data_IF_010151071123
#
_entry.id   IF_010151071123
#
_cell.length_a   1.000
_cell.length_b   1.000
_cell.length_c   1.000
_cell.angle_alpha   90.00
_cell.angle_beta   90.00
_cell.angle_gamma   90.00
#
_symmetry.space_group_name_H-M   'P 1'
#
loop_
_entity.id
_entity.type
_entity.pdbx_description
1 polymer ?
#
# COMPACT_ATOMS: atom_id res chain seq x y z
N UNK A 1 -5.75 -23.91 3.57
CA UNK A 1 -5.03 -23.14 2.87
C UNK A 1 -3.72 -23.74 2.10
N UNK A 2 -3.78 -23.18 1.20
CA UNK A 2 -2.22 -23.89 -0.12
C UNK A 2 -1.36 -22.56 0.63
N UNK A 3 0.17 -23.32 0.36
CA UNK A 3 1.48 -22.73 1.13
C UNK A 3 1.75 -21.98 0.10
N UNK A 4 2.82 -20.95 -0.02
CA UNK A 4 3.23 -19.97 -0.72
C UNK A 4 4.47 -21.34 -1.24
N UNK A 5 4.84 -21.02 -2.93
CA UNK A 5 5.81 -22.01 -3.45
C UNK A 5 7.42 -21.62 -3.14
N UNK A 6 7.89 -22.36 -2.49
CA UNK A 6 9.68 -21.80 -1.34
C UNK A 6 10.42 -21.94 -2.53
N UNK A 7 10.25 -21.82 -3.87
CA UNK A 7 11.40 -21.61 -4.97
C UNK A 7 10.95 -20.37 -5.62
N UNK A 8 9.55 -20.07 -5.62
CA UNK A 8 9.27 -18.37 -5.67
C UNK A 8 9.36 -17.34 -4.86
N UNK A 9 9.38 -17.79 -3.58
CA UNK A 9 10.22 -16.97 -2.58
C UNK A 9 11.71 -16.92 -2.61
N UNK A 10 11.91 -17.86 -3.19
CA UNK A 10 13.56 -17.47 -2.75
C UNK A 10 14.27 -16.91 -3.80
N UNK A 11 13.30 -17.23 -5.19
CA UNK A 11 13.28 -16.40 -6.56
C UNK A 11 13.08 -14.88 -6.32
N UNK A 12 12.13 -14.04 -5.32
CA UNK A 12 12.05 -12.73 -5.25
C UNK A 12 12.80 -12.33 -3.63
N UNK A 13 13.11 -13.08 -2.90
CA UNK A 13 14.63 -12.72 -2.34
C UNK A 13 15.68 -12.60 -2.93
N UNK A 14 15.91 -13.33 -4.23
CA UNK A 14 17.59 -13.46 -4.54
C UNK A 14 17.25 -12.40 -5.68
N UNK A 15 16.07 -12.16 -6.31
CA UNK A 15 16.33 -11.03 -7.62
C UNK A 15 15.27 -9.94 -7.74
N UNK A 16 14.19 -10.05 -6.61
CA UNK A 16 13.39 -8.60 -6.65
C UNK A 16 13.77 -8.19 -5.44
N UNK A 17 13.80 -8.65 -4.41
CA UNK A 17 13.66 -7.85 -3.01
C UNK A 17 15.29 -6.70 -3.38
N UNK A 18 16.50 -7.23 -3.54
CA UNK A 18 17.60 -6.18 -3.44
C UNK A 18 17.16 -5.04 -4.82
N UNK A 19 16.49 -4.67 -5.46
CA UNK A 19 15.86 -3.76 -6.50
C UNK A 19 15.46 -2.78 -5.21
N UNK A 20 14.62 -3.22 -4.17
CA UNK A 20 13.97 -1.89 -3.48
C UNK A 20 14.79 -1.81 -2.59
N UNK A 21 16.05 -1.91 -2.39
CA UNK A 21 17.17 -1.09 -1.57
C UNK A 21 17.47 -0.03 -2.07
N UNK A 22 16.91 0.30 -3.33
CA UNK A 22 17.37 1.36 -4.02
C UNK A 22 16.28 2.68 -4.09
N UNK A 23 14.99 2.23 -3.47
CA UNK A 23 13.56 2.88 -3.67
C UNK A 23 13.63 3.94 -2.10
N UNK A 24 12.98 4.97 -2.38
CA UNK A 24 12.67 5.89 -1.74
C UNK A 24 12.06 5.05 -0.77
N UNK A 25 12.02 5.99 0.33
CA UNK A 25 11.02 5.35 1.87
C UNK A 25 9.34 4.45 2.01
N UNK A 26 9.33 5.62 0.45
CA UNK A 26 7.22 5.06 0.23
C UNK A 26 7.58 3.81 -0.22
N UNK A 27 8.42 3.42 -1.33
CA UNK A 27 8.59 2.04 -1.62
C UNK A 27 9.88 1.49 -1.39
N UNK A 28 10.40 1.33 -0.68
CA UNK A 28 11.33 0.17 0.18
C UNK A 28 10.91 -0.51 0.18
N UNK A 29 11.78 -1.58 0.87
CA UNK A 29 11.54 -3.08 1.51
C UNK A 29 10.44 -3.34 2.27
N UNK A 30 10.70 -2.21 3.02
CA UNK A 30 9.61 -2.39 4.45
C UNK A 30 8.48 -1.90 4.15
N UNK A 31 8.31 -1.28 2.89
CA UNK A 31 6.44 -1.10 2.65
C UNK A 31 6.74 -2.69 1.82
N UNK A 32 6.69 -3.02 1.27
CA UNK A 32 6.54 -4.11 0.15
C UNK A 32 6.81 -5.13 1.29
N UNK A 33 7.08 -5.68 2.21
CA UNK A 33 6.78 -6.47 3.68
C UNK A 33 5.49 -6.10 4.23
N UNK A 34 5.08 -5.28 4.13
CA UNK A 34 3.99 -5.06 4.79
C UNK A 34 2.61 -5.16 3.89
N UNK A 35 2.96 -4.38 2.49
CA UNK A 35 1.88 -4.70 1.67
C UNK A 35 1.37 -6.74 1.48
N UNK A 36 3.06 -7.31 1.38
CA UNK A 36 2.76 -8.98 1.47
C UNK A 36 1.97 -9.62 2.77
N UNK A 37 2.44 -8.88 3.51
CA UNK A 37 1.55 -9.17 4.98
C UNK A 37 0.33 -9.23 4.99
N UNK A 38 -0.39 -7.64 4.80
CA UNK A 38 -1.44 -7.39 4.68
C UNK A 38 -2.45 -8.33 3.14
N UNK A 39 -1.81 -8.27 2.35
CA UNK A 39 -2.33 -9.43 1.19
C UNK A 39 -2.57 -10.67 1.06
N UNK A 40 -1.38 -11.30 2.23
CA UNK A 40 -1.93 -12.78 2.82
C UNK A 40 -3.19 -12.34 3.79
N UNK A 41 -3.24 -11.40 4.62
CA UNK A 41 -4.37 -11.36 5.94
C UNK A 41 -5.79 -11.31 5.26
N UNK A 42 -5.58 -10.14 4.24
CA UNK A 42 -6.67 -9.98 3.25
C UNK A 42 -7.01 -11.67 2.67
N UNK A 43 -6.34 -12.57 2.19
CA UNK A 43 -6.38 -13.93 1.30
C UNK A 43 -6.93 -14.37 2.12
N UNK A 44 -6.34 -15.08 3.62
CA UNK A 44 -6.83 -15.82 4.51
C UNK A 44 -8.35 -15.69 4.99
N UNK A 45 -8.93 -14.25 5.51
CA UNK A 45 -9.85 -13.50 5.39
C UNK A 45 -11.02 -14.17 4.81
N UNK A 46 -11.07 -14.33 2.98
CA UNK A 46 -11.83 -14.16 2.21
C UNK A 46 -11.72 -15.72 2.22
N UNK A 47 -11.45 -16.47 2.63
CA UNK A 47 -11.89 -18.11 2.77
C UNK A 47 -12.00 -18.70 1.48
N UNK A 48 -11.83 -17.97 0.50
CA UNK A 48 -11.88 -18.75 -0.83
C UNK A 48 -11.18 -19.77 -1.49
N UNK A 49 -11.29 -20.73 -1.97
CA UNK A 49 -10.16 -22.18 -2.37
C UNK A 49 -9.63 -21.66 -3.60
N UNK A 50 -10.67 -20.89 -4.38
CA UNK A 50 -10.40 -20.46 -6.27
C UNK A 50 -9.19 -19.64 -6.22
N UNK A 51 -8.52 -18.92 -5.46
CA UNK A 51 -8.03 -17.99 -5.40
C UNK A 51 -6.98 -18.80 -4.80
N UNK A 52 -5.59 -18.21 -5.82
CA UNK A 52 -3.80 -19.06 -5.56
C UNK A 52 -3.22 -17.96 -4.66
N UNK A 53 -2.54 -18.16 -3.60
CA UNK A 53 -1.74 -17.53 -2.74
C UNK A 53 -0.73 -17.23 -3.42
N UNK A 54 -0.28 -17.88 -4.21
CA UNK A 54 0.87 -17.62 -5.19
C UNK A 54 1.40 -16.31 -6.38
N UNK A 55 -0.63 -16.19 -6.91
CA UNK A 55 -0.72 -14.67 -7.73
C UNK A 55 -0.44 -13.77 -6.60
N UNK A 56 -1.26 -13.87 -5.40
CA UNK A 56 -1.33 -12.94 -4.50
C UNK A 56 -0.10 -12.35 -3.85
N UNK A 57 0.59 -13.72 -3.79
CA UNK A 57 2.21 -13.03 -3.04
C UNK A 57 2.86 -12.13 -4.30
N UNK A 58 2.93 -12.95 -5.72
CA UNK A 58 3.76 -12.11 -6.69
C UNK A 58 3.12 -10.79 -6.95
N UNK A 59 2.14 -10.71 -6.91
CA UNK A 59 1.03 -9.45 -6.80
C UNK A 59 1.70 -8.26 -6.29
N UNK A 60 1.32 -9.07 -4.55
CA UNK A 60 2.16 -8.01 -3.85
C UNK A 60 3.55 -7.33 -4.12
N UNK A 61 4.27 -8.66 -4.30
CA UNK A 61 5.58 -8.77 -3.91
C UNK A 61 6.08 -7.59 -5.78
N UNK A 62 5.72 -7.54 -6.19
CA UNK A 62 5.70 -6.97 -7.82
C UNK A 62 5.08 -5.30 -8.16
N UNK A 63 4.03 -5.14 -7.15
CA UNK A 63 2.93 -4.49 -7.84
C UNK A 63 3.83 -2.90 -7.68
N UNK A 64 5.27 -2.12 -6.97
CA UNK A 64 5.61 -1.46 -6.96
C UNK A 64 6.76 -1.20 -7.76
N UNK A 65 7.57 -2.52 -8.43
CA UNK A 65 8.80 -2.70 -9.44
C UNK A 65 9.23 -2.13 -10.60
N UNK A 66 8.50 -1.54 -10.77
CA UNK A 66 8.40 -0.21 -12.18
C UNK A 66 9.00 1.15 -11.41
N UNK A 67 9.01 1.19 -10.16
CA UNK A 67 9.49 2.54 -9.18
C UNK A 67 10.98 2.80 -10.04
N UNK A 68 11.69 1.57 -10.57
CA UNK A 68 13.01 1.53 -11.05
C UNK A 68 12.98 2.19 -11.88
N UNK A 69 12.31 2.47 -13.23
CA UNK A 69 12.14 3.01 -14.51
C UNK A 69 11.42 4.33 -14.05
N UNK A 70 10.41 4.71 -13.63
CA UNK A 70 9.75 5.99 -13.31
C UNK A 70 8.76 5.68 -12.11
N UNK A 71 8.66 6.77 -11.13
CA UNK A 71 7.60 6.59 -10.22
C UNK A 71 6.28 7.47 -10.72
N UNK A 72 6.13 8.14 -11.57
CA UNK A 72 4.93 8.64 -12.20
C UNK A 72 3.92 7.36 -12.68
N UNK A 73 4.74 6.59 -13.55
CA UNK A 73 4.13 5.48 -14.11
C UNK A 73 4.24 4.02 -13.73
N UNK A 74 5.07 3.95 -12.21
CA UNK A 74 5.65 2.74 -12.15
C UNK A 74 4.52 1.66 -11.92
N UNK A 75 2.94 1.68 -12.06
CA UNK A 75 2.53 0.44 -11.93
C UNK A 75 2.06 0.15 -13.12
N UNK A 76 2.21 0.80 -14.63
CA UNK A 76 2.17 0.67 -15.97
C UNK A 76 3.84 -0.17 -15.68
N UNK A 77 4.76 -0.10 -15.38
CA UNK A 77 6.06 -0.48 -15.76
C UNK A 77 6.12 -1.26 -14.71
N UNK A 78 4.98 -1.71 -13.71
CA UNK A 78 5.32 -2.77 -13.20
C UNK A 78 4.52 -3.97 -13.77
N UNK A 79 3.31 -3.82 -14.55
CA UNK A 79 3.19 -4.66 -15.34
C UNK A 79 4.04 -5.11 -16.77
N UNK A 80 4.78 -4.30 -17.38
CA UNK A 80 5.55 -4.51 -18.12
C UNK A 80 6.84 -5.69 -17.74
N UNK A 81 6.84 -5.11 -16.78
CA UNK A 81 8.44 -5.58 -16.06
C UNK A 81 7.88 -7.15 -15.79
N UNK A 82 6.29 -7.58 -15.18
CA UNK A 82 6.17 -8.97 -14.95
C UNK A 82 5.99 -9.41 -16.46
N UNK A 83 5.33 -9.23 -17.34
CA UNK A 83 5.23 -9.39 -18.71
C UNK A 83 6.41 -10.10 -19.42
N UNK A 84 7.32 -9.25 -19.34
CA UNK A 84 8.66 -9.47 -19.60
C UNK A 84 10.12 -10.41 -19.05
N UNK A 85 9.41 -10.92 -17.73
CA UNK A 85 10.22 -11.54 -16.62
C UNK A 85 10.08 -13.02 -17.02
N UNK A 86 11.22 -13.68 -17.54
CA UNK A 86 10.71 -15.26 -18.24
C UNK A 86 10.93 -16.07 -17.31
N UNK A 87 11.49 -15.52 -16.42
CA UNK A 87 11.64 -16.20 -14.40
C UNK A 87 10.55 -16.88 -14.04
N UNK A 88 9.45 -15.81 -14.27
CA UNK A 88 8.51 -15.99 -13.62
C UNK A 88 7.38 -17.15 -14.29
N UNK A 89 7.79 -17.80 -15.43
CA UNK A 89 7.12 -19.02 -16.23
C UNK A 89 7.43 -20.23 -15.69
N UNK A 90 8.52 -19.93 -14.52
CA UNK A 90 8.85 -21.09 -14.15
C UNK A 90 7.56 -21.41 -12.62
N UNK A 91 7.43 -20.35 -12.60
CA UNK A 91 5.90 -20.69 -11.68
C UNK A 91 4.43 -20.26 -12.02
N UNK A 92 4.07 -19.52 -13.06
CA UNK A 92 3.20 -19.45 -13.34
C UNK A 92 3.20 -19.50 -14.84
N UNK A 93 1.78 -20.05 -15.00
CA UNK A 93 1.05 -20.12 -16.78
C UNK A 93 0.77 -18.69 -17.45
N UNK A 94 1.00 -18.64 -18.69
CA UNK A 94 0.38 -16.84 -19.43
C UNK A 94 -0.84 -16.64 -18.64
N UNK A 95 -1.70 -17.14 -18.47
CA UNK A 95 -3.05 -16.41 -18.15
C UNK A 95 -2.63 -15.97 -16.81
N UNK A 96 -2.04 -16.49 -15.88
CA UNK A 96 -1.50 -15.92 -14.17
C UNK A 96 -0.71 -14.88 -14.42
N UNK A 97 0.49 -14.74 -15.13
CA UNK A 97 1.21 -13.82 -15.82
C UNK A 97 0.20 -12.38 -15.83
N UNK A 98 -0.48 -12.64 -16.82
CA UNK A 98 -1.25 -11.74 -17.38
C UNK A 98 -2.41 -10.85 -16.22
N UNK A 99 -2.88 -12.06 -15.16
CA UNK A 99 -3.09 -11.26 -13.88
C UNK A 99 -2.41 -10.94 -13.02
N UNK A 100 -1.30 -11.32 -12.65
CA UNK A 100 -0.35 -10.48 -11.48
C UNK A 100 0.05 -8.71 -12.54
N UNK A 101 0.31 -8.80 -13.59
CA UNK A 101 1.00 -7.90 -14.43
C UNK A 101 -0.29 -6.68 -14.39
N UNK A 102 -1.81 -7.59 -14.34
CA UNK A 102 -2.69 -6.29 -14.92
C UNK A 102 -2.83 -6.35 -13.03
N UNK A 103 -2.62 -7.35 -11.99
CA UNK A 103 -2.62 -6.50 -10.68
C UNK A 103 -1.97 -5.51 -10.38
N UNK A 104 -0.56 -5.60 -11.04
CA UNK A 104 0.58 -4.77 -10.88
C UNK A 104 0.28 -3.51 -11.26
N UNK A 105 -0.67 -3.36 -12.58
CA UNK A 105 -1.22 -1.94 -12.86
C UNK A 105 -2.00 -1.85 -12.23
N UNK A 106 -3.28 -1.87 -11.97
CA UNK A 106 -4.56 -1.82 -11.53
C UNK A 106 -4.84 -1.29 -10.04
N UNK A 107 -3.32 -1.78 -9.12
CA UNK A 107 -3.21 -0.72 -7.50
C UNK A 107 -2.99 0.51 -7.66
N UNK A 108 -2.86 1.53 -8.38
CA UNK A 108 -2.59 2.86 -8.57
C UNK A 108 -4.14 3.12 -8.82
N UNK A 109 -4.61 4.04 -7.37
CA UNK A 109 -5.97 4.81 -7.25
C UNK A 109 -5.69 5.71 -8.23
N UNK A 110 -4.23 6.74 -8.99
CA UNK A 110 -4.12 7.83 -9.54
C UNK A 110 -4.92 7.80 -10.85
N UNK A 111 -5.40 6.82 -11.52
CA UNK A 111 -6.31 6.20 -12.60
C UNK A 111 -7.09 6.27 -12.63
N UNK A 112 -8.28 6.25 -11.19
CA UNK A 112 -9.77 6.04 -11.03
C UNK A 112 -10.41 4.70 -11.46
N UNK A 113 -9.48 3.64 -12.38
CA UNK A 113 -9.79 3.00 -12.39
C UNK A 113 -10.11 1.29 -11.54
N UNK A 114 -11.32 0.53 -11.51
CA UNK A 114 -11.53 -0.41 -10.82
C UNK A 114 -10.99 -1.76 -10.90
N UNK A 115 -10.32 -2.75 -10.07
CA UNK A 115 -9.05 -3.83 -10.84
C UNK A 115 -9.76 -4.92 -11.21
N UNK A 116 -9.38 -5.15 -12.27
CA UNK A 116 -9.90 -6.32 -13.27
C UNK A 116 -10.02 -7.96 -12.41
N UNK A 117 -9.37 -8.07 -11.73
CA UNK A 117 -9.45 -9.04 -10.99
C UNK A 117 -9.46 -9.15 -9.38
N UNK A 118 -9.44 -10.57 -8.88
CA UNK A 118 -9.70 -10.18 -7.33
C UNK A 118 -8.19 -10.06 -6.84
N UNK A 119 -6.97 -10.52 -7.52
CA UNK A 119 -6.17 -10.02 -6.68
C UNK A 119 -5.48 -8.84 -7.27
N UNK A 120 -6.35 -7.77 -8.09
CA UNK A 120 -5.88 -6.84 -8.14
C UNK A 120 -6.51 -5.88 -7.09
N UNK A 121 -7.72 -6.26 -6.68
CA UNK A 121 -8.47 -5.71 -5.64
C UNK A 121 -7.55 -6.00 -4.44
N UNK A 122 -7.30 -7.16 -3.80
CA UNK A 122 -6.64 -7.50 -2.93
C UNK A 122 -5.36 -6.55 -3.01
N UNK A 123 -4.45 -6.40 -3.83
CA UNK A 123 -3.23 -6.08 -3.70
C UNK A 123 -3.40 -4.37 -3.41
N UNK A 124 -4.62 -3.91 -4.30
CA UNK A 124 -5.03 -2.75 -4.24
C UNK A 124 -5.42 -2.17 -2.48
N UNK A 125 -5.75 -3.23 -2.04
CA UNK A 125 -6.54 -3.11 -0.04
C UNK A 125 -5.18 -2.78 0.49
N UNK A 126 -4.44 -4.02 0.02
CA UNK A 126 -2.85 -4.41 1.02
C UNK A 126 -2.05 -3.26 0.75
N UNK A 127 -2.12 -2.70 -0.87
CA UNK A 127 -1.08 -0.89 -0.64
C UNK A 127 -1.33 -0.02 0.75
N UNK A 128 -2.93 0.23 0.44
CA UNK A 128 -3.69 1.21 1.90
C UNK A 128 -2.71 0.63 2.94
N UNK A 129 -2.19 1.72 3.34
CA UNK A 129 -2.22 1.91 5.01
C UNK A 129 -3.76 1.56 5.57
N UNK A 130 -3.37 0.76 6.85
CA UNK A 130 -4.27 0.50 7.72
C UNK A 130 -4.13 0.68 9.17
N UNK A 131 -3.29 1.35 9.68
CA UNK A 131 -2.36 1.69 10.97
C UNK A 131 -2.70 3.80 10.80
N UNK A 132 -3.74 3.92 11.62
CA UNK A 132 -4.38 5.65 11.85
C UNK A 132 -3.53 6.16 11.94
N UNK A 133 -2.61 5.71 13.54
CA UNK A 133 -1.10 6.72 13.68
C UNK A 133 0.09 6.88 12.55
N UNK A 134 0.37 5.92 11.47
CA UNK A 134 1.18 5.94 10.83
C UNK A 134 1.01 6.63 9.56
N UNK A 135 -0.33 6.17 9.30
CA UNK A 135 -1.37 7.18 8.13
C UNK A 135 -0.76 8.81 8.53
N UNK A 136 -1.79 8.94 9.67
CA UNK A 136 -1.20 10.61 9.80
C UNK A 136 -0.01 10.80 10.14
N UNK A 137 0.86 10.53 10.70
CA UNK A 137 2.34 10.74 10.53
C UNK A 137 3.20 11.10 9.66
N UNK A 138 2.60 9.80 8.89
CA UNK A 138 3.12 9.78 6.90
C UNK A 138 3.04 11.55 6.24
N UNK A 139 1.37 11.62 6.19
CA UNK A 139 0.86 12.76 6.12
C UNK A 139 1.46 13.93 6.05
N UNK A 140 1.77 13.88 7.49
CA UNK A 140 2.29 15.04 8.41
C UNK A 140 3.29 15.23 8.13
N UNK A 141 4.52 14.18 8.23
CA UNK A 141 6.27 14.38 7.64
C UNK A 141 6.07 14.80 5.92
N UNK A 142 4.82 13.82 5.42
CA UNK A 142 5.26 14.48 4.17
C UNK A 142 4.76 16.01 3.56
N UNK A 143 4.13 16.38 4.29
CA UNK A 143 3.58 18.28 4.35
C UNK A 143 4.70 18.84 4.77
N UNK A 144 5.30 18.46 5.73
CA UNK A 144 6.78 19.14 6.11
C UNK A 144 7.91 19.43 5.30
N UNK A 145 7.97 17.94 4.57
CA UNK A 145 8.68 17.55 3.51
C UNK A 145 9.23 18.65 2.01
N UNK A 146 7.29 18.83 1.65
CA UNK A 146 7.22 19.23 0.36
C UNK A 146 6.67 20.74 0.49
N UNK A 147 6.72 20.96 2.17
CA UNK A 147 6.00 22.43 2.27
C UNK A 147 6.92 23.23 3.27
N UNK A 148 7.74 23.31 3.22
CA UNK A 148 8.88 23.61 4.40
C UNK A 148 8.67 24.53 5.01
N UNK A 149 8.12 26.19 4.28
CA UNK A 149 7.66 27.36 5.16
C UNK A 149 6.27 27.53 5.52
N UNK A 150 6.12 26.19 5.43
CA UNK A 150 4.16 25.73 6.51
C UNK A 150 4.70 25.97 7.77
N UNK A 151 3.68 26.77 8.96
CA UNK A 151 3.83 26.87 10.29
C UNK A 151 3.26 25.18 10.47
N UNK A 152 3.17 25.02 11.90
CA UNK A 152 2.63 24.10 11.72
C UNK A 152 1.06 23.51 11.88
N UNK A 153 0.54 25.13 12.08
CA UNK A 153 -1.01 25.06 11.90
C UNK A 153 -1.53 24.74 10.42
N UNK A 154 -0.93 25.24 9.91
CA UNK A 154 -0.78 25.16 8.21
C UNK A 154 -0.49 23.95 7.56
N UNK A 155 0.49 23.24 8.22
CA UNK A 155 1.13 21.42 8.55
C UNK A 155 -0.27 20.66 8.42
N UNK A 156 -1.21 20.98 9.79
CA UNK A 156 -2.19 20.17 10.42
C UNK A 156 -3.24 20.62 9.56
N UNK A 157 -3.30 21.46 8.71
CA UNK A 157 -4.68 22.26 8.17
C UNK A 157 -4.47 21.35 6.65
N UNK A 158 -3.23 21.32 6.00
CA UNK A 158 -3.19 20.90 4.88
C UNK A 158 -3.26 18.84 5.12
N UNK A 159 -2.62 18.86 6.53
CA UNK A 159 -2.80 17.42 6.48
C UNK A 159 -4.86 17.13 6.67
N UNK A 160 -5.90 17.54 7.44
CA UNK A 160 -6.76 17.86 7.22
C UNK A 160 -7.41 17.57 5.98
N UNK A 161 -7.32 18.52 5.52
CA UNK A 161 -7.85 18.62 4.31
C UNK A 161 -7.41 17.58 2.76
N UNK A 162 -6.43 16.71 3.09
CA UNK A 162 -6.22 15.46 2.26
C UNK A 162 -7.34 14.12 3.16
N UNK A 163 -7.06 14.44 4.23
CA UNK A 163 -8.14 13.58 5.14
C UNK A 163 -9.52 13.45 4.68
N UNK A 164 -10.11 14.54 4.94
CA UNK A 164 -11.27 15.33 4.34
C UNK A 164 -11.79 14.94 2.80
N UNK A 165 -10.93 15.22 2.11
CA UNK A 165 -11.11 15.15 0.69
C UNK A 165 -10.83 12.88 0.07
N UNK A 166 -10.15 12.58 1.35
CA UNK A 166 -9.99 11.01 1.05
C UNK A 166 -11.34 10.35 1.61
N UNK A 167 -11.42 10.68 2.78
CA UNK A 167 -12.41 9.91 3.92
C UNK A 167 -13.78 10.69 4.11
N UNK A 168 -14.05 11.94 3.27
CA UNK A 168 -14.97 12.59 4.07
C UNK A 168 -16.40 12.22 3.03
N UNK A 169 -17.88 12.92 2.80
CA UNK A 169 -18.42 12.05 2.40
C UNK A 169 -18.51 11.91 0.83
N UNK A 170 -17.78 12.97 0.42
CA UNK A 170 -17.12 12.93 -0.95
C UNK A 170 -15.95 11.77 -1.36
N UNK A 171 -15.34 11.50 -0.35
CA UNK A 171 -14.15 10.56 -0.04
C UNK A 171 -13.69 9.82 -1.31
N UNK A 172 -12.34 10.08 -1.86
CA UNK A 172 -12.48 9.16 -3.10
C UNK A 172 -11.79 7.56 -3.09
N UNK A 173 -11.93 7.00 -1.53
CA UNK A 173 -11.24 5.83 -0.98
C UNK A 173 -11.57 4.85 -1.28
N UNK A 174 -11.62 3.46 -2.03
CA UNK A 174 -12.17 2.54 -1.81
C UNK A 174 -11.52 1.57 -1.65
N UNK A 175 -12.06 0.98 -0.82
CA UNK A 175 -11.54 -0.53 -0.07
C UNK A 175 -12.86 -1.30 -1.21
N UNK A 176 -11.72 -2.56 -1.64
CA UNK A 176 -13.11 -3.56 -2.72
C UNK A 176 -12.96 -4.90 -1.95
N UNK A 177 -12.54 -5.79 -0.89
CA UNK A 177 -12.59 -6.34 -0.40
C UNK A 177 -13.24 -5.92 1.19
N UNK A 178 -13.13 -5.44 1.40
CA UNK A 178 -13.48 -4.36 2.83
C UNK A 178 -12.80 -5.73 3.91
N UNK A 179 -11.75 -6.09 4.07
CA UNK A 179 -11.34 -6.93 5.38
C UNK A 179 -11.71 -6.60 6.59
N UNK A 180 -12.00 -6.37 7.93
CA UNK A 180 -12.25 -6.56 9.06
C UNK A 180 -11.40 -5.32 9.69
N UNK A 181 -10.09 -5.19 9.47
CA UNK A 181 -8.99 -3.89 9.87
C UNK A 181 -9.16 -3.19 9.04
N UNK A 182 -9.80 -3.30 7.85
CA UNK A 182 -9.50 -2.09 6.63
C UNK A 182 -10.97 -1.06 7.29
N UNK A 183 -12.21 -2.24 7.73
CA UNK A 183 -12.87 -1.73 8.18
C UNK A 183 -12.99 -0.66 8.92
N UNK A 184 -12.68 -1.06 9.42
CA UNK A 184 -12.05 -0.08 11.67
C UNK A 184 -11.14 1.04 11.12
N UNK A 185 -10.28 0.65 10.51
CA UNK A 185 -9.42 1.87 10.15
C UNK A 185 -9.78 2.79 9.04
N UNK A 186 -10.97 2.20 8.07
CA UNK A 186 -11.60 3.13 7.31
C UNK A 186 -13.10 4.37 7.83
N UNK A 187 -13.41 3.42 9.22
CA UNK A 187 -14.08 3.83 9.90
C UNK A 187 -13.50 5.10 11.18
N UNK A 188 -12.62 4.59 11.47
CA UNK A 188 -11.62 5.96 12.27
C UNK A 188 -11.02 7.14 11.04
N UNK A 189 -10.42 6.48 10.66
CA UNK A 189 -10.08 8.17 9.31
C UNK A 189 -11.41 8.69 8.89
N UNK A 190 -12.78 8.26 8.68
CA UNK A 190 -14.18 8.62 8.59
C UNK A 190 -14.39 9.57 9.71
N UNK A 191 -14.52 9.23 10.86
CA UNK A 191 -14.54 9.98 11.68
C UNK A 191 -13.41 11.08 12.18
N UNK A 192 -12.48 11.05 11.79
CA UNK A 192 -11.23 11.93 12.15
C UNK A 192 -11.16 13.05 11.16
N UNK A 193 -11.96 12.72 9.56
CA UNK A 193 -12.65 13.33 8.46
C UNK A 193 -13.73 14.27 9.00
N UNK A 194 -14.26 13.65 9.63
CA UNK A 194 -15.93 14.17 9.73
C UNK A 194 -15.51 15.17 10.97
N UNK A 195 -14.83 15.36 12.02
CA UNK A 195 -14.85 16.28 12.78
C UNK A 195 -13.29 16.39 13.07
N UNK A 196 -12.82 17.86 12.91
CA UNK A 196 -11.90 18.68 12.68
C UNK A 196 -11.03 18.42 14.22
N UNK A 197 -11.98 18.88 15.26
CA UNK A 197 -11.52 19.08 16.78
C UNK A 197 -11.08 17.03 17.02
N UNK A 198 -11.06 16.22 16.81
CA UNK A 198 -10.83 14.95 16.85
C UNK A 198 -9.68 14.90 16.60
N UNK A 199 -10.01 15.42 14.79
CA UNK A 199 -8.42 15.01 14.04
C UNK A 199 -7.28 15.45 14.74
N UNK A 200 -7.46 17.09 15.00
CA UNK A 200 -6.51 17.91 15.97
C UNK A 200 -6.19 17.36 17.23
N UNK A 201 -6.85 16.72 18.15
CA UNK A 201 -6.77 16.39 19.35
C UNK A 201 -5.60 14.99 19.03
N UNK A 202 -6.22 13.75 18.08
CA UNK A 202 -5.51 12.66 17.32
C UNK A 202 -3.84 12.69 16.81
N UNK A 203 -3.66 13.76 16.41
CA UNK A 203 -2.53 13.89 15.03
C UNK A 203 -1.42 14.57 16.08
N UNK A 204 -1.74 15.01 17.30
CA UNK A 204 -1.25 16.08 17.73
C UNK A 204 -0.50 15.24 19.19
N UNK A 205 -1.22 14.06 20.08
CA UNK A 205 -0.79 12.91 20.26
C UNK A 205 -0.12 11.72 19.75
N UNK A 206 -0.38 11.83 18.44
CA UNK A 206 0.79 10.99 17.04
C UNK A 206 1.91 11.36 17.02
N UNK A 207 1.77 13.08 16.88
CA UNK A 207 3.35 13.63 16.76
C UNK A 207 4.10 13.80 18.14
N UNK A 208 3.30 13.81 19.46
CA UNK A 208 3.77 13.60 20.20
C UNK A 208 4.61 12.32 21.11
N UNK A 209 3.62 11.19 20.70
CA UNK A 209 4.54 9.97 21.30
C UNK A 209 5.56 9.32 20.33
N UNK A 210 5.60 10.37 18.51
CA UNK A 210 7.13 10.29 17.76
C UNK A 210 7.86 10.82 18.50
N UNK A 211 7.64 11.84 18.86
CA UNK A 211 9.06 12.62 19.36
C UNK A 211 9.67 11.92 20.64
N UNK A 212 8.99 11.52 21.24
CA UNK A 212 8.82 10.68 22.65
C UNK A 212 10.01 9.32 21.97
N UNK A 213 9.57 8.74 20.94
CA UNK A 213 10.05 7.23 20.79
C UNK A 213 11.43 7.35 20.39
N UNK A 214 11.70 8.96 19.47
CA UNK A 214 12.87 9.03 19.25
C UNK A 214 14.07 9.27 20.40
N UNK A 215 13.50 10.42 20.99
CA UNK A 215 14.08 10.81 22.20
C UNK A 215 15.31 9.29 22.97
N UNK A 216 14.27 8.09 23.04
CA UNK A 216 14.65 7.18 23.67
C UNK A 216 15.69 6.31 23.42
N UNK A 217 15.90 6.66 21.80
CA UNK A 217 16.62 5.67 20.99
C UNK A 217 17.90 6.32 20.67
N UNK A 218 18.65 7.41 21.19
CA UNK A 218 19.74 8.14 21.39
C UNK A 218 20.33 7.69 22.69
#
# INVERSE_FOLDING_TARGET
MKEINRELIKFMEEKIFPIYDTFDKGHNLDHIFAVIERAINIYKSLNNPEIDINVVYASAALHDIGVQVERKNHAVHSSEFVMECLELRNFFNEEEITIIANACEDHSTSKGITPRSIYGKIVCDADKDNNVEISLLRAYEFTQKYFPNFSEEECLNNVYEQLYLKFGPEGKVKFYIGAPEQSEFFKTMQSLALDKNLFLSRIKEVIKNNLHSTLKKD
#
